data_IF_175663754364
#
_entry.id   IF_175663754364
#
_cell.length_a   1.000
_cell.length_b   1.000
_cell.length_c   1.000
_cell.angle_alpha   90.00
_cell.angle_beta   90.00
_cell.angle_gamma   90.00
#
_symmetry.space_group_name_H-M   'P 1'
#
loop_
_entity.id
_entity.type
_entity.pdbx_description
1 polymer ?
#
# COMPACT_ATOMS: atom_id res chain seq x y z
N UNK A 1 4.51 -4.23 -27.59
CA UNK A 1 4.65 -2.76 -26.03
C UNK A 1 3.25 -2.84 -25.67
N UNK A 2 3.78 -3.05 -24.34
CA UNK A 2 2.57 -2.80 -23.40
C UNK A 2 2.51 -1.54 -22.32
N UNK A 3 2.45 -0.21 -23.13
CA UNK A 3 1.78 0.95 -22.71
C UNK A 3 0.79 1.08 -20.88
N UNK A 4 0.88 -0.02 -20.62
CA UNK A 4 0.24 -0.18 -19.03
C UNK A 4 1.24 1.20 -18.41
N UNK A 5 0.83 2.22 -18.27
CA UNK A 5 1.90 3.58 -17.16
C UNK A 5 0.77 2.65 -15.96
N UNK A 6 1.36 2.12 -14.97
CA UNK A 6 0.84 1.35 -14.14
C UNK A 6 1.74 3.09 -13.29
N UNK A 7 1.15 3.89 -13.13
CA UNK A 7 1.98 4.71 -12.02
C UNK A 7 2.91 4.22 -10.73
N UNK A 8 4.18 4.32 -11.18
CA UNK A 8 4.96 3.96 -10.32
C UNK A 8 4.72 3.82 -9.20
N UNK A 9 4.81 2.58 -8.38
CA UNK A 9 4.28 2.42 -7.39
C UNK A 9 5.09 2.24 -6.64
N UNK A 10 5.90 3.23 -5.51
CA UNK A 10 7.00 2.96 -4.87
C UNK A 10 6.73 3.02 -3.48
N UNK A 11 6.31 1.83 -2.93
CA UNK A 11 6.19 1.16 -1.43
C UNK A 11 7.12 1.04 -0.41
N UNK A 12 7.52 1.67 0.58
CA UNK A 12 8.84 1.07 1.37
C UNK A 12 7.44 0.76 2.76
N UNK A 13 7.79 -0.47 3.33
CA UNK A 13 7.66 -0.58 5.10
C UNK A 13 8.54 -0.51 6.11
N UNK A 14 7.88 0.53 6.46
CA UNK A 14 9.26 0.80 7.58
C UNK A 14 8.74 0.69 9.23
N UNK A 15 9.76 0.81 10.32
CA UNK A 15 9.38 0.59 11.88
C UNK A 15 7.78 1.70 12.03
N UNK A 16 8.07 2.70 10.89
CA UNK A 16 6.60 3.72 11.22
C UNK A 16 5.73 3.73 10.05
N UNK A 17 5.56 2.48 9.72
CA UNK A 17 4.21 2.33 8.51
C UNK A 17 4.62 1.82 6.77
N UNK A 18 3.37 2.28 6.38
CA UNK A 18 3.80 2.09 5.06
C UNK A 18 3.62 3.51 4.14
N UNK A 19 4.76 3.94 3.22
CA UNK A 19 4.41 5.16 2.26
C UNK A 19 4.59 5.13 1.26
N UNK A 20 4.07 5.91 0.25
CA UNK A 20 3.50 5.72 -1.00
C UNK A 20 4.07 6.58 -1.90
N UNK A 21 4.58 6.80 -3.27
CA UNK A 21 4.70 7.77 -3.89
C UNK A 21 4.19 7.15 -5.58
N UNK A 22 3.83 8.44 -6.05
CA UNK A 22 3.67 8.43 -7.16
C UNK A 22 3.86 9.40 -8.71
N UNK A 23 5.23 9.61 -7.65
CA UNK A 23 6.00 10.55 -8.32
C UNK A 23 7.71 10.21 -8.96
N UNK A 24 7.65 8.85 -8.53
CA UNK A 24 9.25 7.80 -8.77
C UNK A 24 10.16 8.15 -7.33
N UNK A 25 8.83 8.26 -6.46
CA UNK A 25 10.16 8.41 -4.96
C UNK A 25 10.34 10.32 -4.97
N UNK A 26 9.62 10.77 -5.76
CA UNK A 26 10.49 12.67 -5.08
C UNK A 26 9.88 12.89 -3.99
N UNK A 27 8.20 12.66 -4.12
CA UNK A 27 7.65 12.58 -2.52
C UNK A 27 6.82 11.42 -2.19
N UNK A 28 6.34 11.30 -1.20
CA UNK A 28 6.16 10.35 -0.32
C UNK A 28 4.86 10.72 0.91
N UNK A 29 3.70 9.90 0.20
CA UNK A 29 2.66 10.04 1.24
C UNK A 29 2.06 9.13 2.47
N UNK A 30 2.14 9.40 4.15
CA UNK A 30 1.61 7.77 4.47
C UNK A 30 0.12 7.65 4.45
N UNK A 31 0.29 5.88 3.78
CA UNK A 31 -0.89 4.96 3.84
C UNK A 31 -1.15 3.83 4.98
N UNK A 32 -0.38 4.43 6.32
CA UNK A 32 -0.63 3.33 7.16
C UNK A 32 -2.20 3.21 7.80
N UNK A 33 -2.81 4.14 7.62
CA UNK A 33 -4.38 4.08 8.28
C UNK A 33 -4.98 2.50 8.30
N UNK A 34 -5.65 2.57 9.38
CA UNK A 34 -6.14 0.99 9.85
C UNK A 34 -5.37 -0.07 10.41
N UNK A 35 -3.80 0.86 9.97
CA UNK A 35 -2.57 -0.47 10.75
C UNK A 35 -3.15 0.08 12.20
N UNK A 36 -3.05 -1.49 13.25
CA UNK A 36 -2.44 -1.58 14.50
C UNK A 36 -1.59 -1.80 14.52
N UNK A 37 -0.59 -2.41 14.14
CA UNK A 37 1.23 -1.92 14.11
C UNK A 37 1.64 -1.57 13.25
N UNK A 38 2.02 -0.87 12.91
CA UNK A 38 3.15 -0.03 12.44
C UNK A 38 5.11 -0.45 11.90
N UNK A 39 5.09 -1.67 12.36
CA UNK A 39 6.25 -2.82 12.00
C UNK A 39 5.53 -3.67 10.95
N UNK A 40 5.64 -3.06 9.82
CA UNK A 40 5.28 -3.84 8.28
C UNK A 40 6.61 -4.24 7.88
N UNK A 41 6.43 -6.01 7.89
CA UNK A 41 7.94 -7.19 7.81
C UNK A 41 7.39 -7.29 6.02
N UNK A 42 6.26 -7.02 5.61
CA UNK A 42 6.52 -7.33 4.33
C UNK A 42 4.77 -6.87 3.29
N UNK A 43 5.48 -6.37 2.53
CA UNK A 43 4.53 -5.80 1.44
C UNK A 43 4.54 -6.35 0.02
N UNK A 44 2.91 -7.00 -0.68
CA UNK A 44 2.90 -7.41 -2.28
C UNK A 44 1.81 -6.53 -2.32
N UNK A 45 1.60 -6.35 -3.79
CA UNK A 45 0.69 -5.97 -4.86
C UNK A 45 0.31 -6.86 -6.02
N UNK A 46 -1.00 -7.50 -5.86
CA UNK A 46 -1.57 -8.24 -6.89
C UNK A 46 -2.02 -7.32 -8.42
N UNK A 47 -2.31 -8.12 -8.93
CA UNK A 47 -2.11 -7.67 -10.56
C UNK A 47 -3.76 -7.03 -10.78
N UNK A 48 -4.56 -6.89 -9.60
CA UNK A 48 -5.37 -5.86 -9.93
C UNK A 48 -5.17 -4.43 -8.91
N UNK A 49 -4.00 -4.71 -7.97
CA UNK A 49 -3.65 -3.48 -7.69
C UNK A 49 -4.12 -3.32 -6.15
N UNK A 50 -4.32 -4.51 -5.53
CA UNK A 50 -5.14 -5.03 -4.04
C UNK A 50 -3.29 -4.87 -3.05
N UNK A 51 -2.61 -4.00 -2.26
CA UNK A 51 -1.92 -3.54 -1.55
C UNK A 51 -2.33 -4.91 -0.21
N UNK A 52 -1.31 -5.49 -0.13
CA UNK A 52 -1.29 -6.58 1.11
C UNK A 52 0.22 -6.19 2.09
N UNK A 53 -0.11 -6.28 3.45
CA UNK A 53 0.69 -5.79 4.49
C UNK A 53 0.55 -6.75 5.66
N UNK A 54 1.81 -7.49 5.70
CA UNK A 54 2.42 -8.34 6.88
C UNK A 54 2.89 -7.54 8.05
N UNK A 55 2.42 -7.26 9.08
CA UNK A 55 2.89 -6.46 10.60
C UNK A 55 3.42 -7.62 11.65
N UNK A 56 4.54 -7.30 12.18
CA UNK A 56 4.68 -7.97 13.58
C UNK A 56 3.93 -8.41 14.28
N UNK A 57 2.91 -9.57 14.73
CA UNK A 57 2.14 -9.92 15.30
C UNK A 57 0.87 -8.53 15.23
N UNK A 58 0.73 -7.85 14.69
CA UNK A 58 -0.72 -6.85 14.38
C UNK A 58 -1.43 -7.98 13.31
N UNK A 59 -0.84 -9.04 12.58
CA UNK A 59 -1.68 -9.50 11.63
C UNK A 59 -1.55 -8.85 10.04
N UNK A 60 -2.43 -8.94 8.98
CA UNK A 60 -2.53 -8.92 7.64
C UNK A 60 -3.43 -8.32 7.25
N UNK A 61 -3.11 -7.35 6.64
CA UNK A 61 -3.84 -6.23 6.30
C UNK A 61 -3.88 -5.58 4.68
N UNK A 62 -5.28 -5.56 3.77
CA UNK A 62 -5.35 -4.84 2.58
C UNK A 62 -5.85 -3.68 2.35
N UNK A 63 -5.14 -3.06 1.34
CA UNK A 63 -6.03 -2.19 0.58
C UNK A 63 -6.79 -2.34 -0.53
N UNK A 64 -7.79 -2.02 -1.24
CA UNK A 64 -8.07 -2.03 -2.42
C UNK A 64 -7.97 -0.60 -2.80
N UNK A 65 -6.91 -0.38 -4.34
CA UNK A 65 -7.02 0.61 -4.78
C UNK A 65 -8.22 0.56 -6.21
N UNK A 66 -8.93 1.08 -5.73
CA UNK A 66 -9.80 1.11 -6.49
C UNK A 66 -9.20 1.93 -7.80
N UNK A 67 -9.52 1.31 -8.74
CA UNK A 67 -8.75 2.31 -10.45
C UNK A 67 -10.32 2.86 -10.42
N UNK A 68 -9.92 4.01 -11.10
CA UNK A 68 -9.94 5.96 -10.28
C UNK A 68 -11.15 6.11 -10.19
N UNK A 69 -12.31 6.48 -8.94
CA UNK A 69 -13.34 7.24 -8.81
C UNK A 69 -13.88 7.10 -7.49
N UNK A 70 -12.66 6.78 -5.95
CA UNK A 70 -13.31 7.03 -4.73
C UNK A 70 -12.31 6.17 -3.69
N UNK A 71 -12.22 6.71 -2.83
CA UNK A 71 -11.01 6.28 -1.58
C UNK A 71 -12.12 5.40 -0.81
N UNK A 72 -11.35 4.40 -0.61
CA UNK A 72 -12.46 3.12 -0.03
C UNK A 72 -11.37 2.93 1.19
N UNK A 73 -11.38 3.11 2.67
CA UNK A 73 -10.13 2.84 3.41
C UNK A 73 -10.20 1.14 3.79
N UNK A 74 -9.22 0.46 4.02
CA UNK A 74 -8.75 -0.41 4.46
C UNK A 74 -10.17 -1.24 5.55
N UNK A 75 -10.34 -2.09 5.42
CA UNK A 75 -11.12 -3.24 5.91
C UNK A 75 -10.82 -4.46 6.49
N UNK A 76 -11.58 -4.69 7.47
CA UNK A 76 -10.60 -6.15 8.32
C UNK A 76 -11.60 -7.56 7.68
N UNK A 77 -11.22 -8.54 7.28
CA UNK A 77 -11.90 -9.48 7.44
C UNK A 77 -11.38 -10.61 8.95
#
# INVERSE_FOLDING_TARGET
MATGKHPYLITNATEFGIFRSTDNGSTWSEVSSGLTNLDVRALVVDAEGTLYAGTAGGGVFRSTYLVPAELSAFSVE
#
